data_IF_666381821878
#
_entry.id   IF_666381821878
#
_cell.length_a   1.000
_cell.length_b   1.000
_cell.length_c   1.000
_cell.angle_alpha   90.00
_cell.angle_beta   90.00
_cell.angle_gamma   90.00
#
_symmetry.space_group_name_H-M   'P 1'
#
loop_
_entity.id
_entity.type
_entity.pdbx_description
1 polymer ?
#
# COMPACT_ATOMS: atom_id res chain seq x y z
N UNK A 1 -0.77 20.95 2.06
CA UNK A 1 -1.91 20.74 3.11
C UNK A 1 -2.48 21.99 3.94
N UNK A 2 -3.89 22.27 4.10
CA UNK A 2 -4.34 23.45 4.79
C UNK A 2 -5.54 22.49 5.69
N UNK A 3 -5.61 22.43 6.93
CA UNK A 3 -5.96 21.39 8.17
C UNK A 3 -6.79 22.77 9.41
N UNK A 4 -7.64 23.07 9.79
CA UNK A 4 -8.29 23.94 9.99
C UNK A 4 -8.96 23.03 11.21
N UNK A 5 -9.49 22.24 11.47
CA UNK A 5 -10.09 20.97 12.41
C UNK A 5 -9.51 19.66 12.46
N UNK A 6 -9.91 18.88 13.75
CA UNK A 6 -9.80 17.79 13.60
C UNK A 6 -10.54 16.84 12.63
N UNK A 7 -11.63 17.04 12.24
CA UNK A 7 -12.59 16.40 10.73
C UNK A 7 -11.60 17.10 9.50
N UNK A 8 -11.08 17.44 9.37
CA UNK A 8 -10.38 18.19 8.27
C UNK A 8 -9.06 17.26 8.33
N UNK A 9 -8.43 16.51 9.33
CA UNK A 9 -7.19 16.11 9.64
C UNK A 9 -7.32 14.45 9.42
N UNK A 10 -9.24 14.29 9.42
CA UNK A 10 -9.26 13.12 9.89
C UNK A 10 -9.29 12.26 7.89
N UNK A 11 -9.99 13.40 7.24
CA UNK A 11 -10.14 13.60 6.27
C UNK A 11 -8.87 13.23 5.38
N UNK A 12 -7.88 13.74 5.53
CA UNK A 12 -6.63 13.95 5.00
C UNK A 12 -5.74 12.79 5.60
N UNK A 13 -5.84 12.21 6.11
CA UNK A 13 -5.38 11.16 6.81
C UNK A 13 -6.26 9.78 6.58
N UNK A 14 -7.11 9.78 6.25
CA UNK A 14 -8.06 8.40 4.82
C UNK A 14 -7.89 9.21 3.82
N UNK A 15 -7.74 9.81 3.32
CA UNK A 15 -7.38 9.77 2.19
C UNK A 15 -6.14 9.39 1.54
N UNK A 16 -5.32 10.16 2.51
CA UNK A 16 -3.82 9.40 2.08
C UNK A 16 -3.51 8.00 2.32
N UNK A 17 -4.04 7.44 3.40
CA UNK A 17 -4.03 6.22 3.50
C UNK A 17 -4.94 4.90 1.95
N UNK A 18 -6.12 5.74 1.82
CA UNK A 18 -7.06 5.23 0.84
C UNK A 18 -5.61 5.43 -0.27
N UNK A 19 -4.98 6.79 -0.99
CA UNK A 19 -4.22 6.74 -1.97
C UNK A 19 -2.79 5.57 -1.37
N UNK A 20 -2.52 4.82 -0.34
CA UNK A 20 -1.65 4.63 0.10
C UNK A 20 -1.79 2.90 -0.67
N UNK A 21 -3.21 2.23 -0.26
CA UNK A 21 -3.70 1.14 -0.68
C UNK A 21 -3.82 0.66 -1.89
N UNK A 22 -4.36 1.75 -2.58
CA UNK A 22 -4.36 1.71 -3.89
C UNK A 22 -3.17 1.54 -4.90
N UNK A 23 -2.08 2.11 -3.77
CA UNK A 23 -0.77 2.33 -4.73
C UNK A 23 -0.66 0.58 -4.22
N UNK A 24 -0.46 0.10 -3.53
CA UNK A 24 0.14 -1.12 -3.25
C UNK A 24 -0.22 -2.18 -3.69
N UNK A 25 -1.85 -2.38 -3.92
CA UNK A 25 -2.56 -3.17 -4.94
C UNK A 25 -1.86 -3.38 -5.97
N UNK A 26 -1.06 -2.43 -6.56
CA UNK A 26 -0.34 -2.36 -7.97
C UNK A 26 0.76 -3.24 -7.86
N UNK A 27 1.28 -2.80 -6.62
CA UNK A 27 3.34 -2.91 -6.21
C UNK A 27 2.88 -4.89 -5.60
N UNK A 28 2.15 -5.30 -5.01
CA UNK A 28 2.18 -6.69 -4.72
C UNK A 28 1.93 -7.56 -5.49
N UNK A 29 1.11 -7.69 -6.88
CA UNK A 29 1.66 -8.43 -8.15
C UNK A 29 2.79 -8.46 -8.38
N UNK A 30 3.65 -7.50 -8.51
CA UNK A 30 5.16 -7.64 -8.91
C UNK A 30 5.88 -8.51 -7.98
N UNK A 31 5.97 -8.17 -6.72
CA UNK A 31 7.32 -8.35 -5.58
C UNK A 31 6.42 -10.11 -5.22
N UNK A 32 5.07 -10.27 -5.45
CA UNK A 32 5.04 -11.67 -5.74
C UNK A 32 5.65 -12.68 -6.72
N UNK A 33 6.08 -12.05 -7.79
CA UNK A 33 6.65 -12.64 -9.03
C UNK A 33 7.64 -12.62 -8.97
N UNK A 34 8.75 -11.31 -7.75
CA UNK A 34 9.83 -11.33 -7.91
C UNK A 34 10.77 -11.67 -6.89
N UNK A 35 9.85 -12.60 -5.83
CA UNK A 35 10.75 -13.64 -4.43
C UNK A 35 10.70 -15.44 -5.26
N UNK A 36 11.95 -15.94 -4.64
CA UNK A 36 12.02 -17.05 -5.37
C UNK A 36 11.03 -17.91 -4.44
N UNK A 37 11.03 -17.21 -3.15
CA UNK A 37 10.19 -18.48 -2.07
C UNK A 37 8.55 -18.16 -2.45
N UNK A 38 7.96 -19.67 -2.41
CA UNK A 38 6.70 -20.12 -2.35
C UNK A 38 5.85 -19.42 -1.44
N UNK A 39 6.32 -19.50 -0.36
CA UNK A 39 5.71 -18.68 0.93
C UNK A 39 5.52 -17.43 0.65
N UNK A 40 6.38 -17.01 0.51
CA UNK A 40 6.68 -15.38 0.50
C UNK A 40 5.64 -14.91 -0.99
N UNK A 41 5.77 -15.30 -1.82
CA UNK A 41 5.25 -15.10 -2.53
C UNK A 41 3.39 -15.48 -2.38
N UNK A 42 3.03 -15.97 -2.45
CA UNK A 42 1.85 -16.74 -1.49
C UNK A 42 1.48 -15.91 -0.65
N UNK A 43 2.09 -15.18 0.43
CA UNK A 43 2.03 -13.63 1.59
C UNK A 43 1.55 -12.68 0.92
N UNK A 44 2.36 -12.28 -0.27
CA UNK A 44 2.15 -11.21 -1.19
C UNK A 44 0.84 -11.62 -1.93
N UNK A 45 0.25 -12.07 -2.04
CA UNK A 45 -1.08 -12.43 -3.02
C UNK A 45 -1.96 -12.39 -1.87
N UNK A 46 -2.26 -13.22 -0.71
CA UNK A 46 -3.15 -13.17 0.35
C UNK A 46 -2.93 -11.78 1.45
N UNK A 47 -2.17 -11.21 0.87
CA UNK A 47 -2.05 -9.35 1.36
C UNK A 47 -2.65 -8.51 0.54
N UNK A 48 -2.78 -8.74 -1.26
CA UNK A 48 -3.33 -7.94 -2.07
C UNK A 48 -4.87 -8.43 -1.61
N UNK A 49 -5.49 -9.82 -1.39
CA UNK A 49 -6.87 -9.71 -1.15
C UNK A 49 -7.27 -8.93 -0.32
N UNK A 50 -6.16 -9.01 1.52
CA UNK A 50 -6.44 -8.79 2.35
C UNK A 50 -6.80 -6.54 1.69
N UNK A 51 -5.66 -5.86 1.08
CA UNK A 51 -5.79 -4.46 0.87
C UNK A 51 -6.99 -4.33 0.23
N UNK A 52 -7.26 -4.82 -0.80
CA UNK A 52 -8.31 -5.25 -1.88
C UNK A 52 -9.54 -5.04 -0.95
N UNK A 53 -10.10 -5.46 0.40
CA UNK A 53 -11.33 -5.79 1.45
C UNK A 53 -11.13 -4.13 2.43
N UNK A 54 -9.52 -3.74 2.41
CA UNK A 54 -9.11 -2.83 3.55
C UNK A 54 -9.88 -1.36 2.38
N UNK A 55 -9.67 -1.76 0.99
CA UNK A 55 -9.94 -0.37 0.37
C UNK A 55 -11.89 -0.02 0.20
N UNK A 56 -12.34 -1.48 0.41
CA UNK A 56 -13.82 -1.37 0.49
C UNK A 56 -14.43 -1.32 1.37
N UNK A 57 -13.54 -1.25 2.78
CA UNK A 57 -13.74 -0.87 4.62
C UNK A 57 -13.87 0.68 4.34
N UNK A 58 -12.51 1.30 3.61
CA UNK A 58 -12.60 2.72 3.35
C UNK A 58 -13.60 3.38 2.99
N UNK A 59 -14.08 2.70 1.46
CA UNK A 59 -15.04 3.21 1.08
C UNK A 59 -16.60 3.46 1.86
N UNK A 60 -17.06 2.34 2.58
CA UNK A 60 -17.82 1.96 3.82
C UNK A 60 -17.98 3.06 4.45
N UNK A 61 -16.61 3.39 5.54
CA UNK A 61 -16.62 4.59 5.66
C UNK A 61 -16.86 5.62 5.53
N UNK A 62 -16.97 6.25 4.51
CA UNK A 62 -16.89 7.31 3.77
C UNK A 62 -18.20 7.23 3.44
N UNK A 63 -19.15 5.96 3.34
CA UNK A 63 -20.75 6.16 2.42
C UNK A 63 -21.61 5.98 4.31
N UNK A 64 -20.89 5.91 5.00
CA UNK A 64 -21.46 5.79 6.45
C UNK A 64 -21.61 7.21 7.11
N UNK A 65 -20.61 8.29 6.58
CA UNK A 65 -21.04 9.38 7.39
C UNK A 65 -21.27 10.68 6.34
N UNK A 66 -22.09 11.43 6.40
CA UNK A 66 -22.41 12.60 5.07
C UNK A 66 -20.99 13.71 5.41
N UNK A 67 -20.52 13.52 6.43
CA UNK A 67 -19.43 14.64 6.20
C UNK A 67 -17.93 14.31 5.69
N UNK A 68 -17.76 12.88 5.05
CA UNK A 68 -16.73 12.28 4.92
C UNK A 68 -16.40 12.63 3.00
N UNK A 69 -15.41 13.28 2.38
CA UNK A 69 -15.37 13.01 1.19
C UNK A 69 -14.01 12.83 0.91
N UNK A 70 -13.43 11.91 0.59
CA UNK A 70 -11.74 11.47 -0.05
C UNK A 70 -11.28 12.50 -0.74
N UNK A 71 -10.40 13.22 -0.41
CA UNK A 71 -9.54 14.40 -1.31
C UNK A 71 -9.04 13.45 -2.32
N UNK A 72 -8.53 13.66 -3.86
CA UNK A 72 -7.97 12.91 -4.77
C UNK A 72 -6.48 13.46 -4.27
N UNK A 73 -5.61 12.43 -4.03
CA UNK A 73 -4.08 12.99 -3.54
C UNK A 73 -3.36 11.88 -3.62
N UNK A 74 -1.94 11.85 -3.58
CA UNK A 74 -1.20 10.82 -3.47
C UNK A 74 -0.48 10.55 -2.34
N UNK A 75 -0.37 9.42 -1.67
CA UNK A 75 0.30 9.33 -0.85
C UNK A 75 1.87 8.93 -1.17
N UNK A 76 2.38 10.27 -0.95
CA UNK A 76 4.84 10.39 -1.21
C UNK A 76 4.96 9.09 -0.66
N UNK A 77 4.43 8.84 0.58
CA UNK A 77 5.30 7.88 1.84
C UNK A 77 5.12 6.94 1.34
N UNK A 78 4.08 5.71 0.74
CA UNK A 78 3.81 4.34 0.42
C UNK A 78 4.61 4.85 -1.30
N UNK A 79 4.54 6.04 -2.09
CA UNK A 79 5.56 5.88 -3.68
C UNK A 79 7.00 5.56 -3.01
N UNK A 80 7.62 6.30 -2.17
CA UNK A 80 8.37 5.69 -1.70
C UNK A 80 9.59 4.63 -1.58
N UNK A 81 8.50 4.00 -0.57
CA UNK A 81 8.37 2.78 0.41
C UNK A 81 7.90 1.54 -1.25
N UNK A 82 7.42 1.87 -1.96
CA UNK A 82 7.26 1.12 -3.14
C UNK A 82 8.37 1.33 -4.33
N UNK A 83 8.60 2.47 -4.24
CA UNK A 83 10.37 2.90 -5.39
C UNK A 83 11.50 2.05 -4.42
N UNK A 84 11.35 1.59 -3.43
CA UNK A 84 12.24 1.02 -2.46
C UNK A 84 12.63 -0.64 -2.65
N UNK A 85 11.16 -0.96 -2.95
CA UNK A 85 10.84 -2.39 -2.91
C UNK A 85 11.66 -2.86 -4.75
N UNK A 86 10.93 -1.75 -4.90
CA UNK A 86 11.25 -2.14 -6.43
C UNK A 86 12.91 -2.02 -6.41
N UNK A 87 13.96 -0.90 -6.04
CA UNK A 87 15.22 -0.76 -6.39
C UNK A 87 16.03 -2.32 -5.54
N UNK A 88 15.43 -2.51 -4.51
CA UNK A 88 15.44 -4.25 -3.83
C UNK A 88 15.22 -5.42 -5.36
N UNK A 89 14.45 -5.12 -5.94
CA UNK A 89 14.41 -6.08 -7.07
C UNK A 89 15.54 -6.06 -8.16
N UNK A 90 15.56 -4.51 -8.36
CA UNK A 90 17.03 -4.12 -9.37
C UNK A 90 18.37 -4.79 -9.40
N UNK A 91 18.38 -5.00 -8.05
CA UNK A 91 20.06 -4.86 -7.19
C UNK A 91 20.40 -5.85 -6.57
N UNK A 92 19.52 -6.55 -6.58
CA UNK A 92 19.85 -8.64 -6.07
C UNK A 92 19.06 -8.97 -6.77
N UNK A 93 19.72 -10.81 -7.00
CA UNK A 93 19.72 -11.82 -7.63
C UNK A 93 17.99 -12.32 -7.38
N UNK A 94 17.46 -12.86 -7.77
CA UNK A 94 16.20 -13.81 -7.45
C UNK A 94 16.96 -15.46 -6.22
N UNK A 95 17.01 -15.05 -5.57
CA UNK A 95 17.70 -15.85 -4.56
C UNK A 95 17.01 -15.25 -3.07
N UNK A 96 17.31 -15.88 -1.71
CA UNK A 96 17.34 -15.80 -0.57
C UNK A 96 17.41 -14.31 0.16
N UNK A 97 18.78 -13.87 -0.13
CA UNK A 97 19.26 -12.18 -0.28
C UNK A 97 17.67 -11.00 -0.75
N UNK A 98 17.47 -11.56 -1.70
CA UNK A 98 16.13 -10.73 -2.27
C UNK A 98 15.17 -10.57 -1.49
N UNK A 99 14.85 -12.07 -1.22
CA UNK A 99 13.48 -12.62 -0.09
C UNK A 99 13.72 -11.93 0.91
N UNK A 100 14.83 -11.78 2.03
CA UNK A 100 14.83 -11.32 2.55
C UNK A 100 14.52 -9.75 2.73
N UNK A 101 15.49 -9.20 1.57
CA UNK A 101 15.24 -7.59 1.41
C UNK A 101 14.03 -7.29 1.37
N UNK A 102 12.90 -7.53 0.36
CA UNK A 102 11.61 -7.80 0.31
C UNK A 102 10.94 -7.69 1.76
N UNK A 103 11.01 -8.63 2.54
CA UNK A 103 10.60 -8.85 3.78
C UNK A 103 10.63 -7.91 4.41
N UNK A 104 11.77 -7.09 4.60
CA UNK A 104 12.63 -5.67 5.35
C UNK A 104 11.78 -4.57 4.88
N UNK A 105 11.04 -4.29 3.72
CA UNK A 105 10.28 -3.47 3.09
C UNK A 105 9.20 -3.38 2.80
N UNK A 106 8.32 -4.68 2.86
CA UNK A 106 7.08 -4.45 2.94
C UNK A 106 6.06 -5.47 4.31
#
# INVERSE_FOLDING_TARGET
MNIKTVEDLFIHLLSDTYSAEKQLTKALPKLARATSNEKLSQAFQSHLEETQGQIERIDQIVESESGIKLKRMKCVAMEGLIEEANEVIESTEKNEVRDAALIARL
#
